data_IF_448458873267
#
_entry.id   IF_448458873267
#
_cell.length_a   1.000
_cell.length_b   1.000
_cell.length_c   1.000
_cell.angle_alpha   90.00
_cell.angle_beta   90.00
_cell.angle_gamma   90.00
#
_symmetry.space_group_name_H-M   'P 1'
#
loop_
_entity.id
_entity.type
_entity.pdbx_description
1 polymer ?
#
# COMPACT_ATOMS: atom_id res chain seq x y z
N UNK A 1 -8.84 -7.70 -25.78
CA UNK A 1 -7.31 -7.21 -25.20
C UNK A 1 -7.54 -5.82 -25.39
N UNK A 2 -7.70 -5.00 -24.00
CA UNK A 2 -7.10 -3.53 -24.46
C UNK A 2 -5.63 -3.26 -24.27
N UNK A 3 -5.50 -2.71 -25.82
CA UNK A 3 -4.33 -2.32 -26.26
C UNK A 3 -3.64 -1.55 -25.50
N UNK A 4 -2.54 -1.89 -24.71
CA UNK A 4 -1.68 -1.20 -23.56
C UNK A 4 -1.05 0.05 -24.30
N UNK A 5 -1.42 1.41 -23.85
CA UNK A 5 -0.57 2.60 -24.42
C UNK A 5 0.51 2.43 -24.66
N UNK A 6 0.95 3.00 -25.62
CA UNK A 6 2.38 2.84 -25.90
C UNK A 6 3.44 3.59 -25.77
N UNK A 7 4.75 3.42 -25.27
CA UNK A 7 5.27 4.65 -24.78
C UNK A 7 5.11 5.95 -25.45
N UNK A 8 5.07 6.52 -26.62
CA UNK A 8 4.93 7.49 -27.18
C UNK A 8 3.56 8.10 -27.44
N UNK A 9 2.40 7.27 -26.98
CA UNK A 9 1.75 7.82 -26.67
C UNK A 9 1.66 8.40 -25.45
N UNK A 10 2.04 7.99 -24.41
CA UNK A 10 1.86 8.49 -23.09
C UNK A 10 2.88 9.81 -23.27
N UNK A 11 3.85 9.99 -23.53
CA UNK A 11 4.90 11.05 -23.76
C UNK A 11 4.02 11.91 -24.25
N UNK A 12 3.29 11.95 -25.35
CA UNK A 12 2.39 12.65 -26.30
C UNK A 12 1.54 13.30 -25.36
N UNK A 13 0.85 13.01 -24.42
CA UNK A 13 -0.31 13.06 -23.39
C UNK A 13 0.04 13.58 -22.61
N UNK A 14 1.45 13.70 -21.52
CA UNK A 14 2.28 14.32 -20.93
C UNK A 14 2.28 15.56 -21.45
N UNK A 15 3.15 15.71 -22.57
CA UNK A 15 3.17 17.02 -23.74
C UNK A 15 1.86 17.78 -23.61
N UNK A 16 1.20 16.83 -23.85
CA UNK A 16 -0.33 17.79 -23.59
C UNK A 16 -0.98 18.10 -22.73
N UNK A 17 -0.24 17.92 -21.42
CA UNK A 17 -0.78 18.05 -20.22
C UNK A 17 0.06 19.10 -19.56
N UNK A 18 1.35 19.32 -19.91
CA UNK A 18 2.55 20.14 -19.51
C UNK A 18 2.23 21.65 -20.36
N UNK A 19 1.74 21.73 -21.17
CA UNK A 19 1.43 22.28 -22.28
C UNK A 19 0.06 23.26 -21.84
N UNK A 20 -0.41 22.38 -20.75
CA UNK A 20 -1.95 23.51 -20.49
C UNK A 20 -1.17 24.46 -19.51
N UNK A 21 -2.08 25.72 -19.50
CA UNK A 21 -1.83 26.53 -18.13
C UNK A 21 -2.51 25.97 -16.73
N UNK A 22 -1.58 26.29 -15.74
CA UNK A 22 -2.04 25.76 -14.38
C UNK A 22 -3.18 26.45 -14.18
N UNK A 23 -3.94 25.90 -13.26
CA UNK A 23 -5.17 25.89 -12.83
C UNK A 23 -5.00 26.73 -11.16
N UNK A 24 -5.52 27.61 -10.84
CA UNK A 24 -5.93 28.39 -10.07
C UNK A 24 -6.85 27.70 -8.92
N UNK A 25 -6.69 27.21 -7.51
CA UNK A 25 -7.23 26.41 -6.91
C UNK A 25 -8.58 27.54 -6.55
N UNK A 26 -10.01 26.90 -6.46
CA UNK A 26 -10.90 27.36 -5.99
C UNK A 26 -10.82 27.69 -4.66
N UNK A 27 -11.50 28.50 -3.84
CA UNK A 27 -12.05 28.62 -2.67
C UNK A 27 -12.43 27.53 -1.92
N UNK A 28 -13.19 27.04 -2.37
CA UNK A 28 -13.46 25.30 -1.82
C UNK A 28 -12.26 24.35 -1.52
N UNK A 29 -11.75 24.22 -2.58
CA UNK A 29 -10.33 23.16 -2.48
C UNK A 29 -9.29 23.81 -1.88
N UNK A 30 -9.27 25.23 -1.77
CA UNK A 30 -8.13 25.56 -0.76
C UNK A 30 -8.68 25.68 0.48
N UNK A 31 -9.75 25.66 1.13
CA UNK A 31 -10.49 25.51 2.14
C UNK A 31 -10.35 24.00 2.22
N UNK A 32 -10.83 22.91 1.46
CA UNK A 32 -10.49 21.33 1.86
C UNK A 32 -8.83 21.76 2.33
N UNK A 33 -8.05 21.74 1.46
CA UNK A 33 -6.68 21.83 2.17
C UNK A 33 -6.37 22.12 3.18
N UNK A 34 -7.00 23.17 3.34
CA UNK A 34 -6.88 23.92 4.89
C UNK A 34 -6.98 23.56 6.53
N UNK A 35 -8.70 22.76 5.79
CA UNK A 35 -9.08 21.66 6.64
C UNK A 35 -8.48 19.73 6.83
N UNK A 36 -7.44 19.55 5.61
CA UNK A 36 -6.94 18.34 5.72
C UNK A 36 -5.66 18.88 6.57
N UNK A 37 -4.89 19.89 6.56
CA UNK A 37 -3.89 19.96 7.77
C UNK A 37 -4.06 20.68 8.84
N UNK A 38 -5.05 20.81 9.17
CA UNK A 38 -5.26 21.30 10.48
C UNK A 38 -5.96 19.87 11.39
N UNK A 39 -5.93 18.82 10.32
CA UNK A 39 -6.46 17.18 10.79
C UNK A 39 -5.00 16.32 10.93
N UNK A 40 -3.67 17.19 10.59
CA UNK A 40 -2.94 16.69 10.60
C UNK A 40 -2.02 16.42 12.08
N UNK A 41 -1.88 15.74 12.79
CA UNK A 41 -1.76 15.45 14.30
C UNK A 41 -0.01 15.51 14.44
N UNK A 42 0.98 16.17 13.21
CA UNK A 42 1.87 15.98 13.18
C UNK A 42 3.23 14.82 13.12
N UNK A 43 2.20 13.57 13.13
CA UNK A 43 2.93 12.17 12.47
C UNK A 43 3.15 11.70 11.33
N UNK A 44 2.59 12.52 10.52
CA UNK A 44 2.24 12.64 9.10
C UNK A 44 4.37 12.43 8.81
N UNK A 45 4.51 11.89 7.79
CA UNK A 45 6.22 11.62 7.33
C UNK A 45 6.10 11.18 5.81
N UNK A 46 7.22 11.61 5.15
CA UNK A 46 7.29 11.60 4.09
C UNK A 46 7.27 10.05 3.63
N UNK A 47 6.72 9.90 1.84
CA UNK A 47 6.64 8.35 1.81
C UNK A 47 8.24 7.82 1.77
N UNK A 48 9.07 8.07 1.29
CA UNK A 48 10.38 7.50 1.18
C UNK A 48 11.32 7.45 2.48
N UNK A 49 10.58 8.70 3.67
CA UNK A 49 11.37 8.16 4.94
C UNK A 49 10.56 7.22 5.45
N UNK A 50 9.16 6.28 5.45
CA UNK A 50 8.25 5.52 6.16
C UNK A 50 9.09 4.14 4.86
N UNK A 51 9.29 4.48 3.66
CA UNK A 51 10.01 3.13 3.48
C UNK A 51 11.50 2.70 3.68
N UNK A 52 12.10 4.19 3.88
CA UNK A 52 13.61 3.94 4.34
C UNK A 52 13.27 2.83 5.91
N UNK A 53 12.17 3.88 6.29
CA UNK A 53 12.13 2.79 7.83
C UNK A 53 11.95 0.95 7.70
N UNK A 54 10.92 0.88 6.41
CA UNK A 54 10.11 -0.41 6.49
C UNK A 54 11.63 -0.98 5.61
N UNK A 55 12.53 -0.70 4.40
CA UNK A 55 13.46 -1.26 4.53
C UNK A 55 14.37 -2.90 5.51
N UNK A 56 14.31 -1.78 6.63
CA UNK A 56 15.20 -2.96 6.95
C UNK A 56 14.53 -3.98 8.09
N UNK A 57 12.87 -4.02 7.42
CA UNK A 57 12.26 -5.51 8.24
C UNK A 57 11.87 -6.53 7.01
N UNK A 58 12.42 -7.52 7.09
CA UNK A 58 12.07 -8.44 5.88
C UNK A 58 10.69 -9.14 6.05
N UNK A 59 9.96 -8.75 7.07
CA UNK A 59 8.66 -9.30 7.26
C UNK A 59 9.06 -11.13 7.43
N UNK A 60 9.52 -11.75 7.51
CA UNK A 60 10.00 -13.06 7.28
C UNK A 60 10.20 -13.29 9.25
N UNK A 61 9.37 -14.29 9.92
CA UNK A 61 9.49 -14.64 11.30
C UNK A 61 9.59 -16.06 11.09
N UNK A 62 10.63 -16.47 11.70
CA UNK A 62 11.50 -17.92 11.61
C UNK A 62 11.06 -18.00 13.52
N UNK A 63 10.35 -19.19 13.97
CA UNK A 63 10.01 -19.20 14.90
C UNK A 63 9.64 -20.79 15.37
N UNK A 64 9.81 -21.28 16.30
CA UNK A 64 9.81 -23.04 17.01
C UNK A 64 8.19 -22.71 17.46
N UNK A 65 7.46 -23.90 17.22
CA UNK A 65 6.34 -23.66 18.02
C UNK A 65 5.97 -25.30 18.56
N UNK A 66 4.92 -25.84 19.01
CA UNK A 66 4.89 -26.97 19.10
C UNK A 66 4.24 -28.10 18.20
N UNK A 67 4.59 -28.68 18.41
CA UNK A 67 3.98 -29.80 16.76
C UNK A 67 2.64 -29.78 16.70
N UNK A 68 1.62 -30.21 17.41
CA UNK A 68 0.66 -29.92 17.65
C UNK A 68 0.24 -29.06 17.11
N UNK A 69 0.47 -27.69 17.50
CA UNK A 69 -0.33 -26.45 16.96
C UNK A 69 -0.01 -26.66 15.80
N UNK A 70 1.81 -26.39 15.36
CA UNK A 70 1.71 -26.50 13.78
C UNK A 70 0.71 -28.12 12.84
N UNK A 71 0.91 -28.91 13.46
CA UNK A 71 -0.56 -29.39 12.81
C UNK A 71 -1.75 -28.66 12.71
N UNK A 72 -2.11 -28.38 13.83
CA UNK A 72 -3.55 -27.65 14.05
C UNK A 72 -3.74 -26.48 12.60
N UNK A 73 -3.05 -25.40 12.89
CA UNK A 73 -2.56 -24.67 11.84
C UNK A 73 -2.51 -25.42 9.98
N UNK A 74 -1.62 -26.27 10.20
CA UNK A 74 -1.30 -26.95 8.80
C UNK A 74 -2.94 -27.05 8.11
N UNK A 75 -3.35 -27.77 8.99
CA UNK A 75 -4.64 -28.55 8.91
C UNK A 75 -5.70 -28.01 8.35
N UNK A 76 -5.77 -26.32 9.01
CA UNK A 76 -6.94 -25.28 9.18
C UNK A 76 -6.68 -24.60 7.87
N UNK A 77 -5.51 -24.62 7.38
CA UNK A 77 -4.71 -24.04 6.56
C UNK A 77 -5.69 -24.36 5.00
N UNK A 78 -5.17 -25.80 5.27
CA UNK A 78 -5.44 -27.17 3.86
C UNK A 78 -7.05 -27.30 3.76
N UNK A 79 -7.57 -26.79 5.07
CA UNK A 79 -9.65 -26.95 4.56
C UNK A 79 -9.56 -25.27 3.91
N UNK A 80 -9.38 -24.21 4.44
CA UNK A 80 -8.94 -23.02 3.82
C UNK A 80 -8.74 -22.94 2.32
N UNK A 81 -7.72 -23.60 2.00
CA UNK A 81 -6.93 -23.76 0.84
C UNK A 81 -5.95 -22.35 0.48
N UNK A 82 -5.89 -22.23 2.00
CA UNK A 82 -4.74 -21.03 1.31
C UNK A 82 -2.93 -21.45 2.12
N UNK A 83 -2.14 -20.64 1.97
CA UNK A 83 -0.73 -21.32 2.57
C UNK A 83 -0.98 -21.12 4.13
N UNK A 84 -0.34 -21.85 4.92
CA UNK A 84 0.07 -22.07 6.23
C UNK A 84 0.51 -20.59 6.54
N UNK A 85 1.32 -19.28 5.99
CA UNK A 85 1.57 -17.93 6.15
C UNK A 85 0.70 -17.54 6.18
N UNK A 86 -0.43 -17.40 5.03
CA UNK A 86 -1.62 -16.31 4.71
C UNK A 86 -2.79 -16.23 5.79
N UNK A 87 -2.68 -17.92 6.59
CA UNK A 87 -3.47 -18.46 7.72
C UNK A 87 -3.46 -18.10 8.86
N UNK A 88 -1.82 -18.14 9.01
CA UNK A 88 -1.38 -17.69 10.40
C UNK A 88 -1.77 -16.04 10.25
N UNK A 89 -1.44 -15.77 9.46
CA UNK A 89 -1.37 -13.96 9.68
C UNK A 89 -2.93 -13.72 9.42
N UNK A 90 -3.70 -14.08 9.06
CA UNK A 90 -5.34 -14.22 8.97
C UNK A 90 -5.57 -14.23 10.45
N UNK A 91 -5.33 -15.36 11.40
CA UNK A 91 -5.62 -15.42 12.50
C UNK A 91 -4.93 -14.31 13.51
N UNK A 92 -3.83 -14.22 13.20
CA UNK A 92 -3.07 -12.93 13.92
C UNK A 92 -3.79 -11.80 13.93
N UNK A 93 -4.33 -10.97 12.73
CA UNK A 93 -4.91 -9.89 11.96
C UNK A 93 -6.32 -9.45 12.90
N UNK A 94 -6.86 -10.62 13.87
CA UNK A 94 -8.08 -10.77 14.08
C UNK A 94 -8.01 -10.38 15.52
#
# INVERSE_FOLDING_TARGET
MKKGLGMEDIRRRIARIDAQPAEELTPEERASLDAAEAMDDGTTIALEELKLQLDEYSGRIVLRIPRSLHKTLKDAAAVEGVSLNQYMLYKLAR
#
